data_IF_065422167034
#
_entry.id   IF_065422167034
#
_cell.length_a   1.000
_cell.length_b   1.000
_cell.length_c   1.000
_cell.angle_alpha   90.00
_cell.angle_beta   90.00
_cell.angle_gamma   90.00
#
_symmetry.space_group_name_H-M   'P 1'
#
loop_
_entity.id
_entity.type
_entity.pdbx_description
1 polymer ?
#
# COMPACT_ATOMS: atom_id res chain seq x y z
N UNK A 1 -21.14 -11.72 -16.49
CA UNK A 1 -20.80 -11.38 -17.79
C UNK A 1 -18.99 -12.22 -17.65
N UNK A 2 -18.99 -13.61 -18.61
CA UNK A 2 -17.76 -14.52 -18.09
C UNK A 2 -16.69 -13.56 -18.79
N UNK A 3 -15.35 -13.45 -17.86
CA UNK A 3 -14.47 -13.31 -18.21
C UNK A 3 -13.59 -13.62 -19.28
N UNK A 4 -13.16 -13.27 -20.14
CA UNK A 4 -12.78 -13.66 -21.54
C UNK A 4 -11.36 -14.68 -20.82
N UNK A 5 -10.88 -15.72 -21.55
CA UNK A 5 -9.58 -16.45 -21.29
C UNK A 5 -8.85 -15.24 -22.02
N UNK A 6 -7.30 -15.49 -21.28
CA UNK A 6 -6.16 -15.45 -21.77
C UNK A 6 -5.76 -15.35 -23.35
N UNK A 7 -5.94 -16.28 -24.12
CA UNK A 7 -5.66 -17.65 -25.04
C UNK A 7 -6.95 -16.01 -25.86
N UNK A 8 -8.28 -15.87 -25.33
CA UNK A 8 -8.93 -15.26 -26.57
C UNK A 8 -8.84 -13.42 -26.83
N UNK A 9 -8.66 -13.15 -25.36
CA UNK A 9 -8.02 -11.74 -25.13
C UNK A 9 -6.71 -11.78 -26.19
N UNK A 10 -5.96 -12.63 -26.27
CA UNK A 10 -4.45 -12.18 -27.04
C UNK A 10 -4.36 -12.29 -28.37
N UNK A 11 -6.01 -13.12 -28.45
CA UNK A 11 -5.83 -13.16 -29.95
C UNK A 11 -6.93 -11.65 -30.64
N UNK A 12 -7.77 -11.05 -29.44
CA UNK A 12 -8.57 -10.21 -30.23
C UNK A 12 -7.37 -8.70 -29.78
N UNK A 13 -6.23 -8.52 -28.88
CA UNK A 13 -5.19 -7.84 -28.69
C UNK A 13 -4.50 -7.58 -29.98
N UNK A 14 -3.80 -8.83 -30.43
CA UNK A 14 -2.75 -9.33 -31.64
C UNK A 14 -3.67 -8.21 -32.62
N UNK A 15 -5.23 -8.79 -33.19
CA UNK A 15 -6.17 -8.05 -34.24
C UNK A 15 -5.97 -6.45 -34.13
N UNK A 16 -6.52 -6.19 -32.90
CA UNK A 16 -6.39 -4.76 -32.92
C UNK A 16 -5.11 -4.17 -32.88
N UNK A 17 -4.05 -4.64 -32.77
CA UNK A 17 -2.52 -3.86 -32.84
C UNK A 17 -1.96 -4.40 -34.52
N UNK A 18 -2.64 -5.55 -34.90
CA UNK A 18 -2.49 -5.59 -36.36
C UNK A 18 -0.91 -6.11 -36.63
N UNK A 19 -1.02 -7.25 -35.39
CA UNK A 19 0.13 -8.00 -35.33
C UNK A 19 -0.39 -10.03 -34.76
N UNK A 20 0.50 -11.05 -35.48
CA UNK A 20 0.03 -11.92 -34.81
C UNK A 20 0.08 -12.54 -33.09
N UNK A 21 -0.46 -13.02 -33.33
CA UNK A 21 -0.53 -13.90 -31.56
C UNK A 21 0.49 -14.06 -30.88
N UNK A 22 1.82 -14.64 -31.83
CA UNK A 22 3.03 -14.90 -31.40
C UNK A 22 3.58 -13.21 -31.24
N UNK A 23 3.79 -12.74 -31.83
CA UNK A 23 4.24 -11.72 -32.20
C UNK A 23 3.98 -10.77 -30.88
N UNK A 24 2.72 -10.68 -30.52
CA UNK A 24 2.53 -10.10 -29.17
C UNK A 24 2.77 -10.80 -28.22
N UNK A 25 2.91 -12.08 -27.93
CA UNK A 25 3.54 -12.98 -26.75
C UNK A 25 5.12 -12.46 -26.61
N UNK A 26 5.40 -12.67 -27.88
CA UNK A 26 7.53 -12.38 -28.08
C UNK A 26 7.71 -10.99 -27.76
N UNK A 27 6.65 -10.03 -27.98
CA UNK A 27 7.02 -8.78 -27.35
C UNK A 27 6.70 -8.06 -25.99
N UNK A 28 6.70 -8.98 -24.95
CA UNK A 28 6.22 -9.50 -23.56
C UNK A 28 7.42 -9.76 -23.04
N UNK A 29 8.14 -8.87 -22.43
CA UNK A 29 9.52 -9.32 -21.72
C UNK A 29 10.09 -8.88 -20.61
N UNK A 30 10.53 -9.44 -19.10
CA UNK A 30 11.32 -8.82 -18.20
C UNK A 30 12.09 -7.35 -18.79
N UNK A 31 11.78 -6.10 -18.00
CA UNK A 31 13.06 -5.05 -18.10
C UNK A 31 14.40 -5.29 -17.86
N UNK A 32 15.28 -5.08 -18.35
CA UNK A 32 16.57 -4.58 -18.41
C UNK A 32 17.43 -3.57 -18.23
N UNK A 33 18.09 -3.73 -17.32
CA UNK A 33 19.10 -2.33 -17.11
C UNK A 33 19.33 -1.47 -18.40
N UNK A 34 19.29 -1.99 -19.47
CA UNK A 34 19.53 -0.86 -20.55
C UNK A 34 18.33 -0.50 -21.11
N UNK A 35 16.71 -1.15 -21.01
CA UNK A 35 15.74 -0.77 -20.55
C UNK A 35 15.58 1.06 -20.20
N UNK A 36 16.21 0.88 -19.42
CA UNK A 36 15.94 1.97 -18.34
C UNK A 36 15.32 3.51 -19.02
N UNK A 37 16.13 3.70 -19.86
CA UNK A 37 15.89 5.12 -20.37
C UNK A 37 14.61 4.86 -20.96
N UNK A 38 14.17 4.02 -21.87
CA UNK A 38 13.19 3.58 -22.47
C UNK A 38 11.93 3.53 -21.73
N UNK A 39 12.01 3.34 -20.58
CA UNK A 39 11.06 3.29 -19.41
C UNK A 39 10.51 4.55 -18.85
N UNK A 40 12.07 5.21 -18.66
CA UNK A 40 11.66 6.76 -18.45
C UNK A 40 10.65 7.50 -19.05
N UNK A 41 11.58 7.21 -19.94
CA UNK A 41 11.05 8.57 -21.30
C UNK A 41 9.37 7.79 -21.59
N UNK A 42 8.81 6.29 -21.74
CA UNK A 42 7.62 6.11 -21.73
C UNK A 42 6.85 6.91 -20.59
N UNK A 43 6.92 6.52 -19.58
CA UNK A 43 6.63 6.99 -18.16
C UNK A 43 6.25 8.47 -18.10
N UNK A 44 7.47 9.31 -18.53
CA UNK A 44 7.22 10.57 -18.69
C UNK A 44 6.06 11.16 -20.02
N UNK A 45 5.96 10.30 -21.13
CA UNK A 45 4.79 10.68 -21.67
C UNK A 45 3.57 10.39 -20.94
N UNK A 46 3.71 9.56 -20.20
CA UNK A 46 2.08 9.62 -19.53
C UNK A 46 2.19 9.65 -18.28
N UNK A 47 2.44 10.09 -17.61
CA UNK A 47 2.59 10.22 -16.37
C UNK A 47 2.87 11.87 -16.06
N UNK A 48 1.68 12.83 -16.56
CA UNK A 48 2.22 13.98 -16.95
C UNK A 48 2.59 14.67 -15.36
N UNK A 49 1.50 14.30 -13.99
CA UNK A 49 1.46 14.98 -12.56
C UNK A 49 2.33 14.51 -11.64
N UNK A 50 3.21 13.14 -11.95
CA UNK A 50 4.11 12.61 -11.14
C UNK A 50 5.24 12.66 -11.42
N UNK A 51 5.99 13.37 -10.93
CA UNK A 51 7.76 13.59 -11.04
C UNK A 51 8.21 12.10 -10.18
N UNK A 52 8.22 11.77 -9.48
CA UNK A 52 8.50 10.64 -8.52
C UNK A 52 8.95 9.43 -9.29
N UNK A 53 7.42 9.00 -10.24
CA UNK A 53 7.34 7.78 -10.91
C UNK A 53 8.03 7.69 -12.08
N UNK A 54 8.79 8.98 -12.82
CA UNK A 54 9.64 9.71 -13.44
C UNK A 54 11.12 8.95 -13.21
N UNK A 55 11.43 9.00 -11.94
CA UNK A 55 12.75 9.06 -11.96
C UNK A 55 13.52 7.59 -12.07
N UNK A 56 14.71 7.59 -12.67
CA UNK A 56 15.55 6.74 -12.77
C UNK A 56 15.78 5.88 -11.74
N UNK A 57 16.20 6.49 -10.69
CA UNK A 57 16.63 5.83 -9.20
C UNK A 57 15.65 5.13 -8.92
N UNK A 58 14.51 5.90 -8.69
CA UNK A 58 13.52 4.90 -8.30
C UNK A 58 12.84 4.02 -8.85
N UNK A 59 12.85 4.10 -10.00
CA UNK A 59 12.18 3.01 -10.86
C UNK A 59 13.54 1.15 -10.83
N UNK A 60 15.11 1.98 -10.80
CA UNK A 60 16.36 0.87 -10.44
C UNK A 60 16.15 0.43 -8.83
N UNK A 61 15.82 1.14 -7.85
CA UNK A 61 15.33 0.54 -6.54
C UNK A 61 14.35 0.31 -6.68
N UNK A 62 13.01 0.02 -7.30
CA UNK A 62 11.64 -0.37 -7.31
C UNK A 62 11.77 -1.85 -8.04
N UNK A 63 12.41 -2.06 -8.85
CA UNK A 63 12.33 -2.73 -9.86
C UNK A 63 13.85 -3.87 -10.47
N UNK A 64 13.79 -5.25 -10.56
CA UNK A 64 14.53 -5.76 -10.31
C UNK A 64 15.44 -5.51 -12.18
N UNK A 65 15.34 -5.24 -13.12
CA UNK A 65 15.51 -4.65 -14.32
C UNK A 65 16.85 -5.49 -14.75
N UNK A 66 16.36 -6.64 -14.71
CA UNK A 66 17.43 -7.97 -14.99
C UNK A 66 18.66 -8.53 -13.16
N UNK A 67 19.09 -7.85 -12.52
CA UNK A 67 19.31 -7.99 -11.28
C UNK A 67 18.48 -8.74 -10.59
N UNK A 68 18.85 -9.83 -10.39
CA UNK A 68 18.08 -10.84 -8.93
C UNK A 68 18.30 -10.19 -7.68
N UNK A 69 19.84 -9.26 -7.25
CA UNK A 69 20.46 -8.77 -5.98
C UNK A 69 19.17 -7.55 -5.95
N UNK A 70 18.97 -6.89 -6.19
CA UNK A 70 17.67 -6.08 -6.01
C UNK A 70 16.75 -5.51 -6.93
N UNK A 71 15.71 -4.82 -5.77
CA UNK A 71 14.18 -4.82 -6.76
C UNK A 71 13.74 -5.62 -5.62
N UNK A 72 12.05 -5.97 -5.69
CA UNK A 72 11.25 -6.52 -4.72
C UNK A 72 10.55 -7.10 -5.81
N UNK A 73 10.52 -6.51 -7.24
CA UNK A 73 9.67 -7.21 -8.81
C UNK A 73 10.30 -7.00 -9.64
N UNK A 74 9.41 -7.18 -10.89
CA UNK A 74 9.74 -6.91 -12.31
C UNK A 74 9.16 -6.02 -12.99
N UNK A 75 9.50 -5.79 -13.90
CA UNK A 75 9.30 -4.35 -15.07
C UNK A 75 9.03 -5.33 -16.23
N UNK A 76 7.48 -5.40 -16.16
CA UNK A 76 7.33 -6.61 -17.61
C UNK A 76 7.38 -5.00 -18.82
N UNK A 77 7.92 -5.28 -20.32
CA UNK A 77 7.91 -4.31 -20.82
C UNK A 77 7.16 -5.24 -22.28
N UNK A 78 6.30 -4.32 -22.63
CA UNK A 78 5.44 -4.64 -23.83
C UNK A 78 6.38 -3.86 -25.59
N UNK A 79 6.79 -4.61 -26.20
CA UNK A 79 7.74 -3.86 -27.01
C UNK A 79 6.69 -4.40 -28.51
N UNK A 80 6.66 -3.21 -29.80
CA UNK A 80 6.47 -3.90 -30.96
C UNK A 80 6.82 -2.52 -32.00
N UNK A 81 7.69 -3.00 -33.16
CA UNK A 81 8.37 -2.46 -33.78
C UNK A 81 9.28 -1.63 -33.15
N UNK A 82 10.49 -2.03 -32.28
CA UNK A 82 11.12 -1.62 -31.28
C UNK A 82 10.98 -0.18 -30.74
N UNK A 83 9.59 -0.42 -30.36
CA UNK A 83 8.59 1.03 -29.33
C UNK A 83 8.09 -0.05 -28.44
N UNK A 84 8.48 0.73 -27.45
CA UNK A 84 7.66 0.79 -25.92
C UNK A 84 5.94 0.96 -25.88
N UNK A 85 5.29 0.12 -26.31
CA UNK A 85 4.08 0.69 -26.27
C UNK A 85 2.82 -0.19 -25.11
N UNK A 86 3.66 -0.49 -23.82
CA UNK A 86 2.86 -0.76 -22.45
C UNK A 86 3.58 -1.30 -21.61
N UNK A 87 3.52 -1.53 -20.38
CA UNK A 87 4.52 -1.76 -19.46
C UNK A 87 3.58 -2.27 -18.03
N UNK A 88 3.61 -3.03 -17.44
CA UNK A 88 3.35 -3.44 -15.95
C UNK A 88 4.36 -3.77 -15.09
N UNK A 89 4.41 -3.19 -13.83
CA UNK A 89 5.21 -3.64 -12.56
C UNK A 89 4.10 -5.21 -12.06
N UNK A 90 5.04 -5.65 -11.28
CA UNK A 90 4.98 -6.95 -10.66
C UNK A 90 5.66 -6.76 -9.29
N UNK A 91 5.38 -6.99 -8.19
CA UNK A 91 6.24 -7.19 -6.63
C UNK A 91 5.69 -8.55 -5.73
N UNK A 92 6.87 -9.29 -5.65
CA UNK A 92 6.83 -10.49 -5.49
C UNK A 92 5.99 -10.40 -3.68
N UNK A 93 5.09 -11.02 -3.29
CA UNK A 93 4.67 -11.34 -1.97
C UNK A 93 4.61 -12.64 -1.78
N UNK A 94 4.76 -12.43 -0.16
CA UNK A 94 4.53 -13.80 0.26
C UNK A 94 2.90 -13.76 1.19
N UNK A 95 2.10 -13.96 1.29
CA UNK A 95 0.76 -14.39 2.05
C UNK A 95 1.25 -15.47 3.19
N UNK A 96 1.18 -14.77 4.83
CA UNK A 96 0.72 -16.21 5.59
C UNK A 96 -0.98 -16.21 5.58
N UNK A 97 -1.62 -17.71 5.73
CA UNK A 97 -3.04 -17.90 5.96
C UNK A 97 -3.10 -19.33 6.20
N UNK A 98 -3.75 -19.62 7.63
CA UNK A 98 -4.00 -20.75 8.17
C UNK A 98 -2.38 -21.86 8.40
N UNK A 99 -1.69 -20.96 8.65
CA UNK A 99 -0.24 -21.24 8.74
C UNK A 99 0.75 -21.79 7.90
N UNK A 100 -0.16 -21.64 6.52
CA UNK A 100 0.45 -21.67 5.08
C UNK A 100 1.25 -20.65 4.69
N UNK A 101 2.43 -20.97 3.79
CA UNK A 101 3.16 -19.35 3.24
C UNK A 101 2.23 -19.51 1.26
N UNK A 102 1.73 -18.49 0.68
CA UNK A 102 1.14 -18.62 -0.28
C UNK A 102 2.05 -17.50 -0.90
N UNK A 103 2.48 -17.95 -2.46
CA UNK A 103 3.10 -16.79 -3.18
C UNK A 103 2.47 -16.86 -4.19
N UNK A 104 2.50 -14.50 -4.44
CA UNK A 104 2.06 -14.27 -5.11
C UNK A 104 2.52 -13.03 -5.70
N UNK A 105 1.92 -11.93 -6.39
CA UNK A 105 2.68 -11.11 -6.99
C UNK A 105 1.28 -9.87 -6.72
N UNK A 106 2.17 -8.73 -6.41
CA UNK A 106 1.23 -7.55 -6.63
C UNK A 106 1.23 -6.62 -7.95
N UNK A 107 0.58 -6.52 -8.77
CA UNK A 107 0.16 -5.39 -9.69
C UNK A 107 0.35 -4.19 -9.48
N UNK A 108 1.51 -3.33 -10.37
CA UNK A 108 1.27 -2.16 -10.38
C UNK A 108 1.67 -1.37 -11.58
N UNK A 109 2.09 -0.10 -11.68
CA UNK A 109 2.30 0.56 -12.61
C UNK A 109 1.96 0.49 -14.05
N UNK A 110 0.63 -0.21 -14.07
CA UNK A 110 0.13 -0.63 -15.71
C UNK A 110 -0.22 0.41 -16.36
N UNK A 111 0.67 0.34 -17.67
CA UNK A 111 0.78 2.00 -18.16
C UNK A 111 0.74 1.16 -19.92
N UNK A 112 -0.21 2.24 -21.00
CA UNK A 112 -0.01 1.79 -22.55
C UNK A 112 -0.14 2.79 -22.95
N UNK A 113 0.52 2.84 -24.47
CA UNK A 113 0.51 3.88 -24.98
C UNK A 113 -0.94 4.59 -25.40
N UNK A 114 -1.02 6.26 -25.37
CA UNK A 114 -2.35 6.87 -25.43
C UNK A 114 -3.71 6.66 -26.42
N UNK A 115 -3.01 6.45 -27.69
CA UNK A 115 -3.11 5.61 -29.29
C UNK A 115 -3.76 3.97 -28.89
N UNK A 116 -3.27 3.22 -28.21
CA UNK A 116 -3.67 2.18 -27.87
C UNK A 116 -4.88 1.78 -26.70
N UNK A 117 -5.26 2.70 -26.13
CA UNK A 117 -6.70 2.87 -25.48
C UNK A 117 -7.59 2.17 -25.58
N UNK A 118 -8.28 1.42 -25.13
CA UNK A 118 -9.56 0.59 -25.36
C UNK A 118 -9.39 -0.33 -26.55
N UNK A 119 -8.03 -0.83 -26.87
CA UNK A 119 -7.40 -1.77 -27.23
C UNK A 119 -7.48 -3.63 -26.73
N UNK A 120 -7.94 -3.37 -24.84
CA UNK A 120 -7.97 -4.25 -24.38
C UNK A 120 -6.54 -4.36 -24.15
N UNK A 121 -5.90 -3.60 -24.27
CA UNK A 121 -3.89 -4.44 -23.82
C UNK A 121 -3.70 -4.23 -22.30
N UNK A 122 -4.46 -3.36 -21.73
CA UNK A 122 -4.39 -3.13 -20.49
C UNK A 122 -4.98 -4.36 -19.80
N UNK A 123 -6.19 -4.96 -20.25
CA UNK A 123 -6.89 -6.38 -19.93
C UNK A 123 -5.93 -7.58 -19.79
N UNK A 124 -4.87 -7.18 -20.94
CA UNK A 124 -4.03 -8.32 -21.68
C UNK A 124 -2.82 -8.54 -20.55
N UNK A 125 -2.58 -7.43 -20.64
CA UNK A 125 -1.18 -7.57 -19.50
C UNK A 125 -1.47 -7.98 -18.20
N UNK A 126 -2.88 -7.34 -17.33
CA UNK A 126 -3.28 -8.34 -16.23
C UNK A 126 -3.38 -9.10 -16.08
N UNK A 127 -3.83 -10.08 -17.01
CA UNK A 127 -4.03 -11.27 -17.44
C UNK A 127 -2.49 -11.70 -17.57
N UNK A 128 -1.66 -11.45 -18.20
CA UNK A 128 -0.06 -12.00 -18.43
C UNK A 128 0.20 -12.78 -16.63
N UNK A 129 0.18 -11.07 -16.28
CA UNK A 129 0.73 -11.21 -14.38
C UNK A 129 0.37 -12.33 -13.91
N UNK A 130 -1.11 -13.24 -14.11
CA UNK A 130 -1.97 -14.14 -13.38
C UNK A 130 -1.13 -15.18 -13.51
N UNK A 131 -0.07 -15.46 -13.65
CA UNK A 131 0.87 -16.58 -13.60
C UNK A 131 2.00 -16.52 -13.38
N UNK A 132 2.19 -15.29 -12.76
CA UNK A 132 3.50 -15.17 -11.83
C UNK A 132 3.31 -15.13 -10.70
N UNK A 133 2.76 -16.17 -9.84
CA UNK A 133 2.49 -16.60 -8.75
C UNK A 133 1.25 -17.38 -8.58
N UNK A 134 0.63 -18.02 -7.14
CA UNK A 134 -0.28 -18.41 -6.65
C UNK A 134 -1.74 -17.66 -6.67
N UNK A 135 -1.33 -16.43 -6.73
CA UNK A 135 -2.55 -15.12 -6.24
C UNK A 135 -1.97 -13.80 -7.03
N UNK A 136 -2.87 -13.17 -7.84
CA UNK A 136 -2.33 -11.84 -8.29
C UNK A 136 -3.29 -10.79 -7.14
N UNK A 137 -2.63 -10.06 -6.52
CA UNK A 137 -3.16 -8.52 -5.74
C UNK A 137 -3.07 -7.22 -6.86
N UNK A 138 -4.27 -6.53 -6.31
CA UNK A 138 -4.35 -5.48 -7.21
C UNK A 138 -4.60 -4.44 -6.29
N UNK A 139 -4.01 -3.40 -5.77
CA UNK A 139 -4.03 -2.37 -4.63
C UNK A 139 -4.22 -0.84 -4.99
N UNK A 140 -5.32 -0.40 -4.90
CA UNK A 140 -5.35 0.92 -5.53
C UNK A 140 -5.40 1.35 -6.83
N UNK A 141 -6.66 1.40 -7.47
CA UNK A 141 -7.27 2.05 -8.51
C UNK A 141 -7.39 3.01 -9.39
N UNK A 142 -6.57 4.15 -9.92
CA UNK A 142 -6.89 5.22 -10.76
C UNK A 142 -8.23 4.84 -11.39
N UNK A 143 -8.84 6.63 -11.87
CA UNK A 143 -9.85 6.75 -13.06
C UNK A 143 -9.87 5.78 -13.81
N UNK A 144 -8.68 5.43 -14.25
CA UNK A 144 -8.28 4.69 -15.72
C UNK A 144 -8.54 3.63 -15.89
N UNK A 145 -7.75 2.85 -14.58
CA UNK A 145 -7.53 1.33 -14.00
C UNK A 145 -8.75 0.61 -13.58
N UNK A 146 -9.87 1.68 -12.70
CA UNK A 146 -10.79 0.85 -12.04
C UNK A 146 -11.57 -0.15 -12.90
N UNK A 147 -11.86 0.83 -13.93
CA UNK A 147 -12.80 -0.18 -14.95
C UNK A 147 -12.13 -1.94 -15.40
N UNK A 148 -10.71 -1.94 -15.48
CA UNK A 148 -9.98 -2.71 -15.87
C UNK A 148 -10.06 -3.85 -14.49
N UNK A 149 -9.45 -3.85 -13.04
CA UNK A 149 -9.78 -3.95 -12.04
C UNK A 149 -11.15 -4.76 -11.59
N UNK A 150 -11.65 -3.73 -11.65
CA UNK A 150 -13.23 -4.18 -11.41
C UNK A 150 -13.67 -5.52 -11.96
N UNK A 151 -13.32 -5.49 -13.48
CA UNK A 151 -13.68 -6.74 -14.01
C UNK A 151 -12.67 -7.86 -14.32
N UNK A 152 -11.68 -8.09 -13.62
CA UNK A 152 -10.74 -9.21 -13.91
C UNK A 152 -10.35 -9.61 -12.34
N UNK A 153 -10.32 -8.45 -11.45
CA UNK A 153 -9.86 -9.73 -10.10
C UNK A 153 -11.42 -10.00 -9.40
N UNK A 154 -11.12 -10.49 -8.08
CA UNK A 154 -12.93 -10.66 -7.38
C UNK A 154 -12.62 -9.04 -6.19
N UNK A 155 -13.28 -8.70 -6.11
CA UNK A 155 -13.38 -7.33 -4.96
C UNK A 155 -13.28 -7.93 -3.57
N UNK A 156 -12.49 -7.57 -2.94
CA UNK A 156 -11.78 -7.64 -1.43
C UNK A 156 -12.29 -6.67 -0.72
N UNK A 157 -12.78 -6.23 0.64
CA UNK A 157 -12.97 -5.18 1.25
C UNK A 157 -11.93 -4.45 0.88
N UNK A 158 -12.35 -2.71 0.43
CA UNK A 158 -11.91 -1.75 0.41
C UNK A 158 -10.56 -1.31 1.28
N UNK A 159 -9.40 -0.80 1.59
CA UNK A 159 -8.58 0.13 2.43
C UNK A 159 -9.21 0.93 2.80
N UNK A 160 -9.53 1.40 4.06
CA UNK A 160 -10.18 2.21 4.25
C UNK A 160 -9.40 3.55 5.09
N UNK A 161 -9.12 4.76 4.65
CA UNK A 161 -8.74 6.07 5.75
C UNK A 161 -9.23 6.05 7.45
N UNK A 162 -8.55 6.23 7.56
CA UNK A 162 -8.61 6.94 9.63
C UNK A 162 -7.56 7.55 9.92
N UNK A 163 -8.40 8.57 10.21
CA UNK A 163 -7.92 10.14 10.28
C UNK A 163 -7.81 10.26 12.43
N UNK A 164 -6.67 10.53 12.87
CA UNK A 164 -6.38 11.52 14.48
C UNK A 164 -6.33 12.83 13.90
N UNK A 165 -7.65 13.45 14.45
CA UNK A 165 -7.33 14.78 14.49
C UNK A 165 -6.46 15.44 15.42
N UNK A 166 -5.66 16.47 14.75
CA UNK A 166 -4.34 17.30 16.37
C UNK A 166 -5.42 18.63 16.35
N UNK A 167 -5.45 19.58 15.05
CA UNK A 167 -5.82 20.40 15.19
C UNK A 167 -7.60 20.35 14.53
N UNK A 168 -8.12 20.96 15.06
CA UNK A 168 -9.53 20.51 15.35
C UNK A 168 -10.38 21.74 14.77
N UNK A 169 -9.63 22.83 14.85
CA UNK A 169 -9.84 23.68 14.56
C UNK A 169 -10.06 23.74 12.49
N UNK A 170 -8.89 23.68 11.80
CA UNK A 170 -8.78 23.03 10.80
C UNK A 170 -9.85 22.50 9.99
N UNK A 171 -10.09 21.32 10.76
CA UNK A 171 -11.52 20.34 10.54
C UNK A 171 -12.60 21.08 10.58
N UNK A 172 -12.93 21.73 11.62
CA UNK A 172 -14.19 22.46 11.69
C UNK A 172 -14.15 23.64 11.24
N UNK A 173 -13.24 24.72 10.68
CA UNK A 173 -13.42 25.32 9.97
C UNK A 173 -13.60 25.35 8.07
N UNK A 174 -13.15 24.01 8.29
CA UNK A 174 -13.49 23.52 6.51
C UNK A 174 -15.53 22.99 6.35
N UNK A 175 -15.58 22.77 7.53
CA UNK A 175 -17.34 22.02 7.50
C UNK A 175 -18.06 23.24 7.97
N UNK A 176 -17.85 24.29 8.71
CA UNK A 176 -18.73 25.09 9.39
C UNK A 176 -18.33 26.59 9.34
N UNK A 177 -17.12 27.16 8.57
CA UNK A 177 -16.71 28.37 8.10
C UNK A 177 -16.11 28.79 8.95
N UNK A 178 -15.37 29.94 9.36
CA UNK A 178 -14.89 30.76 10.47
C UNK A 178 -15.88 31.65 11.59
N UNK A 179 -16.72 30.72 11.50
CA UNK A 179 -17.85 31.55 12.29
C UNK A 179 -17.69 31.16 14.27
N UNK A 180 -18.44 32.07 14.86
CA UNK A 180 -17.57 31.60 16.47
C UNK A 180 -18.21 30.30 16.63
N UNK A 181 -19.35 29.89 16.63
CA UNK A 181 -19.77 28.70 16.07
C UNK A 181 -19.04 27.22 16.24
N UNK A 182 -17.83 27.91 15.29
CA UNK A 182 -16.80 26.83 14.98
C UNK A 182 -15.51 27.02 15.64
N UNK A 183 -15.09 28.02 16.03
CA UNK A 183 -14.37 28.35 17.22
C UNK A 183 -14.75 27.78 18.84
N UNK A 184 -16.07 27.83 19.25
CA UNK A 184 -16.72 27.20 20.18
C UNK A 184 -16.78 25.51 20.42
N UNK A 185 -17.18 24.89 19.15
CA UNK A 185 -17.39 23.61 19.20
C UNK A 185 -15.72 23.03 19.03
N UNK A 186 -15.21 23.65 18.44
CA UNK A 186 -13.73 23.29 18.52
C UNK A 186 -12.72 23.15 19.78
N UNK A 187 -13.28 24.22 20.60
CA UNK A 187 -12.37 24.39 22.08
C UNK A 187 -13.04 22.65 22.55
N UNK A 188 -14.60 22.88 22.23
CA UNK A 188 -15.57 21.51 23.33
C UNK A 188 -14.61 20.69 22.98
N UNK A 189 -14.71 20.13 21.44
CA UNK A 189 -13.97 18.99 21.45
C UNK A 189 -12.59 18.59 21.54
N UNK A 190 -11.89 19.69 21.40
CA UNK A 190 -10.42 19.77 21.79
C UNK A 190 -10.51 18.96 23.50
N UNK A 191 -10.98 19.31 23.82
CA UNK A 191 -10.74 19.35 25.45
C UNK A 191 -11.41 18.08 25.44
N UNK A 192 -12.79 17.27 25.15
CA UNK A 192 -13.43 15.79 25.08
C UNK A 192 -12.18 15.02 24.50
N UNK A 193 -11.52 15.08 23.64
CA UNK A 193 -10.37 14.65 22.78
C UNK A 193 -9.07 14.28 23.82
N UNK A 194 -8.89 15.43 24.26
CA UNK A 194 -7.80 15.62 25.68
C UNK A 194 -7.85 14.42 27.12
N UNK A 195 -9.16 14.82 27.44
CA UNK A 195 -9.55 14.28 28.19
C UNK A 195 -9.43 12.30 27.81
N UNK A 196 -10.19 12.08 26.79
CA UNK A 196 -10.23 10.43 26.00
C UNK A 196 -9.14 10.36 25.62
N UNK A 197 -7.79 11.24 25.08
CA UNK A 197 -6.48 10.69 24.99
C UNK A 197 -5.80 10.46 26.51
N UNK A 198 -6.36 11.08 27.47
CA UNK A 198 -5.56 11.25 28.74
C UNK A 198 -6.07 9.50 29.52
N UNK A 199 -7.39 9.56 29.11
CA UNK A 199 -7.66 7.91 29.94
C UNK A 199 -7.48 7.21 29.08
N UNK A 200 -7.18 6.77 27.94
CA UNK A 200 -6.79 6.15 27.24
C UNK A 200 -5.37 5.58 27.33
N UNK A 201 -4.48 6.79 27.56
CA UNK A 201 -3.30 6.40 27.51
C UNK A 201 -2.68 5.75 29.53
N UNK A 202 -3.54 6.12 30.31
CA UNK A 202 -3.76 5.36 31.79
C UNK A 202 -3.21 4.10 31.89
N UNK A 203 -4.13 3.01 31.05
CA UNK A 203 -3.79 1.91 30.65
C UNK A 203 -2.49 1.27 29.98
N UNK A 204 -1.89 2.03 29.53
CA UNK A 204 -0.90 1.62 28.99
C UNK A 204 0.12 1.04 30.14
N UNK A 205 0.84 -0.04 29.29
CA UNK A 205 1.97 -0.78 30.45
C UNK A 205 3.00 -0.13 30.84
N UNK A 206 3.67 0.36 32.15
CA UNK A 206 4.65 0.74 32.31
C UNK A 206 5.93 0.18 31.81
N UNK A 207 6.02 -0.98 31.71
CA UNK A 207 7.26 -1.46 30.90
C UNK A 207 7.49 -1.88 29.47
N UNK A 208 6.52 -1.35 29.10
CA UNK A 208 6.85 -1.00 27.54
C UNK A 208 7.35 -0.13 27.05
N UNK A 209 8.93 -0.17 26.32
CA UNK A 209 9.85 0.92 25.68
C UNK A 209 9.40 1.12 24.75
N UNK A 210 9.28 2.19 23.84
CA UNK A 210 9.21 2.52 22.28
C UNK A 210 10.68 3.18 21.92
N UNK A 211 11.22 2.92 20.89
CA UNK A 211 12.77 3.50 20.60
C UNK A 211 12.13 3.84 19.32
N UNK A 212 13.33 4.27 18.49
CA UNK A 212 13.70 4.74 16.93
C UNK A 212 13.90 3.25 16.62
N UNK A 213 14.07 2.73 15.30
CA UNK A 213 14.55 1.41 14.48
C UNK A 213 15.36 2.21 13.42
N UNK A 214 16.64 1.79 13.23
CA UNK A 214 16.92 2.16 11.90
C UNK A 214 16.98 1.05 10.82
N UNK A 215 16.98 -0.61 11.59
CA UNK A 215 17.10 -1.29 10.44
C UNK A 215 16.56 -2.26 11.59
N UNK A 216 15.72 -3.17 10.80
CA UNK A 216 14.98 -4.41 11.29
C UNK A 216 16.06 -5.70 11.44
N UNK A 217 16.22 -6.99 12.58
CA UNK A 217 16.98 -7.32 12.31
C UNK A 217 15.79 -8.56 12.40
N UNK A 218 16.81 -10.12 11.89
CA UNK A 218 15.78 -11.16 11.15
C UNK A 218 15.04 -11.87 12.52
N UNK A 219 15.55 -11.57 13.65
CA UNK A 219 15.36 -12.07 14.82
C UNK A 219 14.00 -11.30 15.65
N UNK A 220 13.58 -10.57 15.42
CA UNK A 220 12.38 -9.16 15.22
C UNK A 220 11.59 -9.54 14.03
N UNK A 221 11.91 -9.76 12.92
CA UNK A 221 11.15 -9.59 11.87
C UNK A 221 10.18 -11.31 12.21
N UNK A 222 10.93 -12.27 12.43
CA UNK A 222 10.49 -13.78 12.82
C UNK A 222 9.35 -13.68 13.61
N UNK A 223 9.03 -12.84 14.64
CA UNK A 223 8.03 -12.61 15.46
C UNK A 223 6.82 -12.14 14.53
N UNK A 224 6.82 -11.47 13.48
CA UNK A 224 5.74 -10.79 13.05
C UNK A 224 5.33 -11.47 12.12
N UNK A 225 3.67 -12.05 12.87
CA UNK A 225 3.19 -12.99 12.56
C UNK A 225 1.36 -12.48 12.26
N UNK A 226 0.66 -13.21 11.79
CA UNK A 226 -0.64 -12.60 11.69
C UNK A 226 -1.68 -12.42 13.13
N UNK A 227 -2.34 -11.73 13.52
CA UNK A 227 -3.02 -11.50 14.90
C UNK A 227 -3.70 -12.66 15.11
N UNK A 228 -4.33 -13.03 14.16
CA UNK A 228 -5.08 -14.77 14.02
C UNK A 228 -4.75 -15.11 12.96
N UNK A 229 -5.17 -16.90 13.37
CA UNK A 229 -4.94 -17.73 12.37
C UNK A 229 -5.40 -17.57 10.63
N UNK A 230 -6.60 -16.86 10.79
CA UNK A 230 -7.75 -17.14 9.82
C UNK A 230 -7.24 -15.47 9.12
N UNK A 231 -6.36 -14.65 9.61
CA UNK A 231 -6.07 -13.66 8.94
C UNK A 231 -5.15 -13.61 7.85
N UNK A 232 -5.19 -12.97 6.54
CA UNK A 232 -4.28 -12.78 5.84
C UNK A 232 -3.88 -11.85 5.76
N UNK A 233 -2.46 -12.29 5.62
CA UNK A 233 -1.42 -11.17 6.16
C UNK A 233 -0.19 -11.30 5.32
N UNK A 234 0.46 -10.03 4.81
CA UNK A 234 1.31 -9.90 3.64
C UNK A 234 2.97 -10.41 4.54
N UNK A 235 2.95 -11.17 4.45
CA UNK A 235 5.11 -11.02 5.20
C UNK A 235 5.76 -10.03 5.21
N UNK A 236 6.31 -9.80 6.12
CA UNK A 236 7.15 -8.34 6.40
C UNK A 236 8.64 -9.16 7.35
N UNK A 237 9.53 -9.49 6.01
CA UNK A 237 10.41 -10.03 6.36
C UNK A 237 11.07 -8.87 6.60
N UNK A 238 12.77 -9.19 7.50
CA UNK A 238 13.67 -7.77 7.49
C UNK A 238 14.00 -7.58 6.28
N UNK A 239 14.53 -8.48 5.03
CA UNK A 239 14.67 -7.78 3.83
C UNK A 239 13.69 -7.09 3.16
N UNK A 240 12.22 -7.07 3.46
CA UNK A 240 11.55 -6.34 2.90
C UNK A 240 11.01 -5.02 3.48
N UNK A 241 10.96 -5.23 4.92
CA UNK A 241 10.89 -3.75 5.58
C UNK A 241 12.49 -2.93 5.46
N UNK A 242 13.02 -3.67 5.59
CA UNK A 242 14.55 -2.72 5.38
C UNK A 242 14.77 -1.88 4.12
N UNK A 243 14.41 -3.03 3.15
CA UNK A 243 14.64 -2.18 1.69
C UNK A 243 13.05 -1.44 1.50
N UNK A 244 11.61 -1.41 1.88
CA UNK A 244 10.81 -0.73 1.53
C UNK A 244 10.77 0.81 2.63
N UNK A 245 11.58 0.62 3.44
CA UNK A 245 11.53 1.51 4.51
C UNK A 245 12.83 2.08 4.69
N UNK A 246 13.98 1.91 4.73
CA UNK A 246 14.86 2.05 5.13
C UNK A 246 15.73 2.85 3.51
N UNK A 247 16.21 1.69 2.43
CA UNK A 247 16.44 1.65 1.28
C UNK A 247 15.49 2.48 0.09
N UNK A 248 14.29 3.30 0.40
CA UNK A 248 13.87 4.04 -0.59
C UNK A 248 14.76 5.25 -1.16
N UNK A 249 15.13 5.20 -1.89
CA UNK A 249 15.85 6.93 -2.72
C UNK A 249 14.85 8.14 -2.37
N UNK A 250 14.01 8.11 -2.34
CA UNK A 250 12.56 9.58 -2.55
C UNK A 250 12.14 9.71 -1.50
N UNK A 251 11.89 8.96 -0.37
CA UNK A 251 11.09 8.61 0.78
C UNK A 251 11.69 8.47 2.08
N UNK A 252 11.96 9.06 2.98
CA UNK A 252 12.24 8.83 4.22
C UNK A 252 11.11 8.50 5.38
N UNK A 253 11.20 6.97 6.00
CA UNK A 253 10.37 7.23 6.91
C UNK A 253 11.05 6.92 8.47
N UNK A 254 10.74 7.20 9.48
CA UNK A 254 10.16 7.20 10.52
C UNK A 254 9.68 6.24 11.20
N UNK A 255 10.81 4.90 11.92
CA UNK A 255 9.65 3.83 12.58
C UNK A 255 10.65 3.92 13.80
N UNK A 256 9.27 3.55 14.88
CA UNK A 256 9.05 2.98 15.99
C UNK A 256 8.81 1.99 16.14
N UNK A 257 9.67 0.90 17.11
CA UNK A 257 9.54 -0.39 17.71
C UNK A 257 8.98 -0.11 19.00
N UNK A 258 7.83 -1.16 19.57
CA UNK A 258 7.77 -1.08 20.93
C UNK A 258 8.11 -2.48 21.12
N UNK A 259 9.08 -2.48 22.67
CA UNK A 259 9.94 -3.61 23.32
C UNK A 259 9.08 -4.06 24.26
N UNK A 260 8.99 -5.05 24.91
CA UNK A 260 8.04 -5.77 26.26
C UNK A 260 9.24 -6.53 27.33
N UNK A 261 9.99 -6.10 27.56
CA UNK A 261 10.77 -6.35 29.02
C UNK A 261 12.14 -6.97 27.68
N UNK A 262 12.24 -5.80 27.15
CA UNK A 262 13.24 -6.62 26.20
C UNK A 262 13.02 -6.75 24.73
N UNK A 263 11.91 -7.75 25.01
CA UNK A 263 11.53 -8.00 23.18
C UNK A 263 11.03 -7.69 22.00
N UNK A 264 11.29 -7.76 21.54
CA UNK A 264 10.30 -6.67 19.99
C UNK A 264 9.25 -7.30 19.84
N UNK A 265 7.99 -6.22 20.07
CA UNK A 265 6.47 -6.74 20.64
C UNK A 265 5.63 -5.80 19.23
N UNK A 266 6.46 -4.73 18.39
CA UNK A 266 5.90 -4.43 17.50
C UNK A 266 6.28 -3.23 17.10
N UNK A 267 5.92 -2.77 15.93
CA UNK A 267 6.62 -1.48 15.41
C UNK A 267 5.52 -0.55 14.77
N UNK A 268 5.69 0.69 13.96
CA UNK A 268 4.86 1.47 13.35
C UNK A 268 5.88 2.25 12.58
N UNK A 269 5.72 2.58 11.24
CA UNK A 269 6.32 2.96 10.60
C UNK A 269 5.43 4.22 9.84
N UNK A 270 5.74 5.36 9.81
CA UNK A 270 5.10 7.12 9.03
C UNK A 270 6.25 7.85 8.57
N UNK A 271 5.86 8.80 7.56
CA UNK A 271 6.18 9.85 7.01
C UNK A 271 5.40 11.06 7.03
N UNK A 272 6.37 12.18 7.37
CA UNK A 272 5.77 13.76 7.15
C UNK A 272 4.91 13.45 5.76
N UNK A 273 3.85 14.29 5.49
CA UNK A 273 3.31 14.98 4.15
C UNK A 273 3.35 16.44 4.65
N UNK A 274 3.93 17.02 3.64
CA UNK A 274 3.84 18.57 3.42
C UNK A 274 3.35 18.91 2.34
N UNK A 275 1.99 20.13 2.23
CA UNK A 275 1.48 20.38 1.15
C UNK A 275 2.09 21.49 0.56
N UNK A 276 2.13 22.11 -0.61
CA UNK A 276 2.25 23.14 -1.43
C UNK A 276 1.90 24.69 -0.65
N UNK A 277 0.91 24.22 0.02
CA UNK A 277 -0.06 24.92 1.25
C UNK A 277 0.84 25.55 2.46
N UNK A 278 1.07 25.02 2.80
CA UNK A 278 2.04 24.13 4.30
C UNK A 278 1.37 23.78 5.28
N UNK A 279 0.52 23.03 4.77
CA UNK A 279 -0.20 21.51 5.37
C UNK A 279 0.35 21.07 5.62
N UNK A 280 0.81 20.51 7.10
CA UNK A 280 1.54 18.85 7.46
C UNK A 280 0.43 18.03 7.93
N UNK A 281 1.07 16.72 8.05
CA UNK A 281 0.18 15.66 8.66
C UNK A 281 1.33 14.86 8.55
N UNK A 282 0.94 13.73 9.48
CA UNK A 282 2.07 12.53 9.59
C UNK A 282 1.09 11.42 9.00
N UNK A 283 1.47 10.84 8.04
CA UNK A 283 0.61 9.19 7.58
C UNK A 283 1.56 8.28 7.82
N UNK A 284 0.86 7.32 8.97
CA UNK A 284 0.99 6.08 9.38
C UNK A 284 1.29 4.93 7.63
N UNK A 285 2.32 4.42 7.33
CA UNK A 285 2.12 3.46 6.21
C UNK A 285 2.29 1.77 6.28
N UNK A 286 2.88 1.82 8.04
CA UNK A 286 2.75 0.05 7.83
C UNK A 286 2.84 -0.15 9.54
N UNK A 287 1.78 -0.78 10.03
CA UNK A 287 2.18 -0.99 11.48
C UNK A 287 2.08 -2.42 12.32
N UNK A 288 2.61 -3.05 12.72
CA UNK A 288 1.71 -4.12 13.39
C UNK A 288 2.56 -4.12 15.03
N UNK A 289 2.09 -5.48 15.81
CA UNK A 289 1.88 -5.75 17.40
C UNK A 289 1.62 -7.10 16.86
N UNK A 290 2.39 -7.50 18.36
CA UNK A 290 2.74 -9.12 18.80
C UNK A 290 0.77 -9.58 19.57
N UNK A 291 0.59 -10.56 18.97
CA UNK A 291 -0.68 -11.32 19.53
C UNK A 291 -0.68 -11.09 21.14
N UNK A 292 0.26 -11.77 21.72
CA UNK A 292 -0.09 -10.88 23.12
C UNK A 292 0.03 -10.00 23.68
N UNK A 293 -1.04 -9.05 24.34
CA UNK A 293 -1.03 -7.65 24.48
C UNK A 293 -0.93 -6.44 23.14
N UNK A 294 -1.71 -7.24 21.95
CA UNK A 294 -1.70 -6.64 20.60
C UNK A 294 -2.24 -5.23 20.95
N UNK A 295 -3.43 -4.95 21.68
CA UNK A 295 -4.28 -4.03 21.90
C UNK A 295 -3.80 -2.68 22.91
N UNK A 296 -2.69 -3.25 23.57
CA UNK A 296 -1.91 -2.26 24.17
C UNK A 296 -0.49 -1.74 23.84
N UNK A 297 0.01 -2.57 22.67
CA UNK A 297 1.51 -2.24 22.49
C UNK A 297 0.72 -1.58 21.07
N UNK A 298 0.24 -1.42 20.03
CA UNK A 298 -0.38 -1.08 18.66
C UNK A 298 -1.03 0.37 19.57
N UNK A 299 -1.55 0.03 20.33
CA UNK A 299 -1.92 2.13 20.82
C UNK A 299 -0.90 2.54 21.40
N UNK A 300 0.06 2.09 22.43
CA UNK A 300 1.20 2.98 22.52
C UNK A 300 2.19 3.39 21.53
N UNK A 301 2.36 2.40 19.80
CA UNK A 301 2.69 2.89 19.16
C UNK A 301 2.15 4.34 18.52
N UNK A 302 0.94 3.82 18.03
CA UNK A 302 -0.16 4.82 17.62
C UNK A 302 0.10 6.26 18.28
N UNK A 303 0.04 6.19 19.95
CA UNK A 303 -0.20 7.17 20.94
C UNK A 303 1.70 8.21 20.48
N UNK A 304 2.51 6.99 19.85
CA UNK A 304 4.20 7.44 19.85
C UNK A 304 3.83 8.41 18.66
N UNK A 305 3.51 7.85 17.61
CA UNK A 305 3.44 9.42 16.30
C UNK A 305 2.12 10.13 16.58
N UNK A 306 1.14 10.20 17.20
CA UNK A 306 0.69 11.34 17.39
C UNK A 306 1.20 12.59 18.45
N UNK A 307 1.72 11.75 19.28
CA UNK A 307 2.67 13.00 20.37
C UNK A 307 3.78 13.56 19.29
N UNK A 308 4.43 12.72 18.30
CA UNK A 308 5.04 13.48 17.54
C UNK A 308 4.78 14.41 16.42
N UNK A 309 3.77 13.84 15.88
CA UNK A 309 2.59 14.73 14.76
C UNK A 309 2.64 16.62 15.88
N UNK A 310 2.32 15.85 16.94
CA UNK A 310 1.69 17.09 17.88
C UNK A 310 3.53 18.19 18.08
N UNK A 311 3.99 17.31 18.12
CA UNK A 311 5.24 18.08 18.56
C UNK A 311 6.13 19.13 16.96
N UNK A 312 5.85 18.69 15.97
CA UNK A 312 5.49 19.09 14.55
C UNK A 312 4.97 19.84 14.54
N UNK A 313 4.04 20.25 15.30
CA UNK A 313 2.48 21.25 14.62
C UNK A 313 1.83 20.49 13.69
N UNK A 314 2.10 19.24 13.37
CA UNK A 314 0.74 18.32 12.23
C UNK A 314 -0.78 18.77 12.49
N UNK A 315 -1.38 18.78 11.39
CA UNK A 315 -2.75 18.80 11.82
C UNK A 315 -3.47 17.90 12.02
N UNK A 316 -2.71 16.68 11.65
CA UNK A 316 -3.81 15.35 11.79
C UNK A 316 -2.56 14.01 11.68
N UNK A 317 -2.79 12.93 12.04
CA UNK A 317 -2.33 11.58 11.67
C UNK A 317 -3.27 10.82 10.58
N UNK A 318 -2.86 10.36 10.09
CA UNK A 318 -3.91 9.74 9.21
C UNK A 318 -3.01 7.86 8.68
N UNK A 319 -4.04 7.36 8.38
CA UNK A 319 -3.35 5.82 7.76
C UNK A 319 -4.39 4.92 7.47
N UNK A 320 -4.13 4.05 5.98
CA UNK A 320 -4.90 3.37 5.27
C UNK A 320 -5.06 1.87 5.53
N UNK A 321 -6.05 1.28 5.84
CA UNK A 321 -5.66 -0.02 6.63
C UNK A 321 -7.21 -0.83 5.83
N UNK A 322 -6.96 -2.46 5.60
CA UNK A 322 -8.22 -3.25 5.30
C UNK A 322 -7.79 -4.19 6.59
N UNK A 323 -8.81 -3.89 7.66
CA UNK A 323 -8.48 -5.13 8.89
C UNK A 323 -9.54 -4.73 9.93
N UNK A 324 -10.14 -5.50 10.33
CA UNK A 324 -11.48 -5.86 11.46
C UNK A 324 -10.77 -5.84 12.60
N UNK A 325 -9.63 -6.27 13.48
CA UNK A 325 -9.26 -6.43 14.38
C UNK A 325 -8.85 -5.48 15.09
N UNK A 326 -7.87 -4.44 13.85
CA UNK A 326 -7.54 -3.06 14.24
C UNK A 326 -8.22 -2.00 14.94
N UNK A 327 -9.57 -1.95 14.18
CA UNK A 327 -10.90 -1.14 14.63
C UNK A 327 -11.07 -0.47 15.41
N UNK A 328 -11.06 -1.80 16.26
CA UNK A 328 -11.32 -1.34 18.14
C UNK A 328 -10.10 -0.32 18.70
N UNK A 329 -8.52 -0.96 18.16
CA UNK A 329 -7.76 -0.19 18.97
C UNK A 329 -7.79 0.96 18.23
N UNK A 330 -7.57 1.18 17.08
CA UNK A 330 -7.62 2.47 15.94
C UNK A 330 -8.71 3.82 16.68
N UNK A 331 -10.15 3.07 16.84
CA UNK A 331 -11.51 4.02 17.96
C UNK A 331 -10.81 4.22 19.38
N UNK A 332 -10.16 3.35 20.35
CA UNK A 332 -9.41 3.28 21.55
C UNK A 332 -8.61 4.53 21.51
N UNK A 333 -7.75 4.01 20.43
CA UNK A 333 -6.32 5.75 20.08
C UNK A 333 -6.96 6.89 19.72
N UNK A 334 -8.53 6.89 19.69
CA UNK A 334 -9.00 7.98 19.28
C UNK A 334 -8.63 8.76 17.69
N UNK A 335 -8.91 7.33 17.06
CA UNK A 335 -8.38 7.41 15.18
C UNK A 335 -10.09 7.42 15.10
N UNK A 336 -10.62 8.24 13.97
CA UNK A 336 -11.71 8.10 13.90
C UNK A 336 -12.49 7.77 11.97
N UNK A 337 -13.15 7.02 11.82
CA UNK A 337 -13.08 6.34 10.76
C UNK A 337 -14.01 5.07 10.54
N UNK A 338 -14.04 4.40 10.17
CA UNK A 338 -13.26 4.80 8.03
C UNK A 338 -14.27 5.81 7.60
N UNK A 339 -13.39 6.55 6.74
CA UNK A 339 -13.89 8.09 5.98
C UNK A 339 -14.44 7.20 5.00
N UNK A 340 -15.80 7.71 4.49
CA UNK A 340 -16.34 7.01 3.10
C UNK A 340 -15.90 7.59 2.09
N UNK A 341 -15.07 8.58 2.01
CA UNK A 341 -14.51 9.23 0.62
C UNK A 341 -12.95 8.52 0.42
N UNK A 342 -12.17 8.25 0.80
CA UNK A 342 -11.21 8.02 0.82
C UNK A 342 -10.92 5.99 1.05
N UNK A 343 -11.24 5.66 0.28
CA UNK A 343 -11.13 4.14 -0.07
C UNK A 343 -10.39 3.66 -1.35
N UNK A 344 -9.50 2.51 -1.03
CA UNK A 344 -8.49 2.20 -1.97
C UNK A 344 -9.51 0.82 -2.54
N UNK A 345 -9.56 0.56 -3.69
CA UNK A 345 -10.19 -0.45 -4.37
C UNK A 345 -9.14 -1.78 -4.09
N UNK A 346 -8.82 -3.19 -3.81
CA UNK A 346 -8.31 -3.79 -3.73
C UNK A 346 -9.37 -5.43 -4.16
N UNK A 347 -8.35 -5.66 -4.97
CA UNK A 347 -8.95 -6.79 -6.07
C UNK A 347 -7.39 -7.92 -5.76
N UNK A 348 -8.66 -9.24 -5.98
CA UNK A 348 -7.82 -10.64 -5.84
C UNK A 348 -8.17 -11.42 -7.13
N UNK A 349 -6.63 -11.98 -7.63
CA UNK A 349 -7.17 -13.01 -8.59
C UNK A 349 -6.29 -14.18 -8.02
N UNK A 350 -6.63 -15.39 -8.04
CA UNK A 350 -6.13 -16.76 -7.68
C UNK A 350 -5.90 -17.68 -8.86
N UNK A 351 -5.24 -18.61 -9.47
CA UNK A 351 -4.94 -19.40 -10.16
C UNK A 351 -5.86 -20.84 -9.79
N UNK A 352 -6.10 -20.60 -9.15
CA UNK A 352 -7.03 -22.24 -8.54
C UNK A 352 -7.86 -21.44 -7.89
N UNK A 353 -9.58 -21.80 -8.33
CA UNK A 353 -10.75 -21.26 -8.06
C UNK A 353 -10.93 -21.56 -6.18
N UNK A 354 -10.55 -22.81 -5.23
CA UNK A 354 -10.27 -23.23 -4.06
C UNK A 354 -9.51 -22.27 -3.50
N UNK A 355 -8.41 -21.62 -3.66
CA UNK A 355 -7.58 -20.70 -3.44
C UNK A 355 -8.47 -19.50 -3.40
N UNK A 356 -8.99 -18.85 -4.75
CA UNK A 356 -9.42 -17.72 -4.53
C UNK A 356 -10.81 -18.09 -3.99
N UNK A 357 -12.03 -18.85 -3.59
CA UNK A 357 -12.78 -18.92 -2.52
C UNK A 357 -12.08 -18.44 -0.92
N UNK A 358 -11.30 -19.27 -0.69
CA UNK A 358 -10.51 -19.63 0.51
C UNK A 358 -9.99 -17.97 0.93
N UNK A 359 -9.10 -17.06 0.07
CA UNK A 359 -8.41 -15.75 -0.02
C UNK A 359 -9.60 -14.67 0.22
N UNK A 360 -10.61 -14.88 -0.51
CA UNK A 360 -11.81 -13.94 -0.50
C UNK A 360 -12.40 -13.53 0.71
N UNK A 361 -12.99 -14.74 1.00
CA UNK A 361 -14.09 -15.10 2.57
C UNK A 361 -12.99 -14.49 3.82
N UNK A 362 -11.47 -14.97 3.19
CA UNK A 362 -10.98 -14.29 4.87
C UNK A 362 -10.46 -13.38 5.03
N UNK A 363 -10.59 -12.42 6.42
CA UNK A 363 -10.19 -11.08 7.05
C UNK A 363 -8.44 -10.92 6.36
N UNK A 364 -8.68 -9.80 5.49
CA UNK A 364 -6.75 -9.46 5.09
C UNK A 364 -6.73 -8.52 5.84
N UNK A 365 -5.38 -7.85 6.33
CA UNK A 365 -4.49 -7.50 7.13
C UNK A 365 -3.67 -6.82 5.97
N UNK A 366 -4.38 -5.34 5.03
CA UNK A 366 -3.14 -4.63 4.27
C UNK A 366 -3.26 -3.47 4.68
N UNK A 367 -2.23 -2.43 4.60
CA UNK A 367 -1.47 -1.57 5.04
C UNK A 367 -0.93 -0.57 3.66
N UNK A 368 -0.76 0.36 3.89
CA UNK A 368 -0.24 1.66 2.67
C UNK A 368 0.79 1.11 1.96
N UNK A 369 2.00 0.49 3.09
CA UNK A 369 3.05 -0.65 2.59
C UNK A 369 2.84 -1.63 1.76
N UNK A 370 1.37 -2.41 1.64
CA UNK A 370 1.18 -2.88 0.38
C UNK A 370 0.82 -2.59 -0.48
N UNK A 371 0.73 -1.61 -0.33
CA UNK A 371 0.31 -0.42 -2.19
C UNK A 371 1.53 -0.04 -1.84
N UNK A 372 1.07 1.07 -3.46
CA UNK A 372 2.58 2.32 -4.25
C UNK A 372 2.12 3.53 -3.44
N UNK A 373 2.29 3.58 -2.05
CA UNK A 373 2.43 4.99 -1.73
C UNK A 373 3.65 5.95 -1.58
N UNK A 374 4.87 5.77 -2.36
CA UNK A 374 5.83 5.73 -2.10
C UNK A 374 5.92 7.03 -2.90
N UNK A 375 4.56 7.44 -4.16
CA UNK A 375 4.53 8.36 -5.06
C UNK A 375 3.85 9.55 -5.02
N UNK A 376 2.71 9.42 -3.43
CA UNK A 376 1.84 10.54 -3.11
C UNK A 376 2.65 11.33 -2.40
#
# INVERSE_FOLDING_TARGET
MLTPTFETTTRLVARALNISAMALLEGLRVGQIDDLAAIVDFRRRHLIDNVREKDADYIQWRYRLGRKDRGLGDMWLLWKDDRLIGMVGTEDMVCLHLGRRIAGVRTMDIMIDQNLQGSGLGVWLNQAMFREGEFTLAVGANRYSVGTVTRLFHALRPMQEWVYPIDLQFFMARRLGSGFLAIFTTKLCSLAMSGWHWFSTLSLKKNLEIRSITRFDESETRRIVPATVNEVFVERSHTYLNYRLFENPRTSYNVSGAFLEGRFAGYVAWRPIVRPDGECWLHIVDFWACRKGHAHTLHALLNAVVCEAKAAGCSFVSLMQQGVAQRYVLLRAGFFGPRRQSKKIVGLYAIAPTLLTELSVAPWLLTDLSDDVDGT
#
